data_IF_550131622872
#
_entry.id   IF_550131622872
#
_cell.length_a   1.000
_cell.length_b   1.000
_cell.length_c   1.000
_cell.angle_alpha   90.00
_cell.angle_beta   90.00
_cell.angle_gamma   90.00
#
_symmetry.space_group_name_H-M   'P 1'
#
loop_
_entity.id
_entity.type
_entity.pdbx_description
1 polymer ?
#
# COMPACT_ATOMS: atom_id res chain seq x y z
N UNK A 1 5.49 -15.22 -5.45
CA UNK A 1 5.67 -14.40 -6.27
C UNK A 1 6.78 -13.56 -6.31
N UNK A 2 7.57 -13.90 -5.20
CA UNK A 2 9.46 -14.12 -5.46
C UNK A 2 9.60 -14.77 -7.20
N UNK A 3 9.94 -14.17 -8.18
CA UNK A 3 10.46 -14.55 -8.97
C UNK A 3 11.91 -14.66 -9.66
N UNK A 4 12.02 -15.15 -10.39
CA UNK A 4 14.16 -15.01 -10.90
C UNK A 4 13.42 -14.47 -12.32
N UNK A 5 13.84 -12.98 -12.20
CA UNK A 5 13.98 -12.15 -13.58
C UNK A 5 15.36 -11.89 -14.29
N UNK A 6 15.67 -12.23 -15.27
CA UNK A 6 17.16 -12.28 -16.01
C UNK A 6 18.29 -12.43 -15.01
N UNK A 7 17.85 -12.94 -14.04
CA UNK A 7 19.01 -13.38 -13.06
C UNK A 7 18.71 -12.64 -12.14
N UNK A 8 18.11 -11.44 -11.85
CA UNK A 8 17.14 -10.49 -10.68
C UNK A 8 16.19 -11.30 -9.92
N UNK A 9 16.27 -11.49 -8.81
CA UNK A 9 15.14 -11.85 -8.09
C UNK A 9 14.16 -10.78 -7.58
N UNK A 10 12.86 -10.67 -8.35
CA UNK A 10 12.11 -9.86 -7.89
C UNK A 10 10.82 -10.20 -7.72
N UNK A 11 9.59 -9.17 -6.94
CA UNK A 11 8.57 -9.24 -6.47
C UNK A 11 7.07 -9.40 -7.53
N UNK A 12 6.56 -9.82 -8.00
CA UNK A 12 5.53 -10.01 -9.16
C UNK A 12 4.26 -9.46 -8.72
N UNK A 13 3.95 -8.68 -9.40
CA UNK A 13 2.25 -7.89 -8.62
C UNK A 13 1.55 -8.70 -8.69
N UNK A 14 1.10 -9.71 -9.51
CA UNK A 14 -0.06 -10.56 -9.27
C UNK A 14 0.21 -11.80 -10.33
N UNK A 15 -0.37 -13.07 -9.92
CA UNK A 15 -0.61 -14.48 -10.51
C UNK A 15 -2.21 -14.32 -10.24
N UNK A 16 -2.51 -15.68 -10.91
CA UNK A 16 -3.74 -16.17 -11.30
C UNK A 16 -3.75 -17.66 -10.62
N UNK A 17 -4.85 -18.59 -10.00
CA UNK A 17 -4.69 -19.31 -9.39
C UNK A 17 -4.67 -20.73 -9.82
N UNK A 18 -4.95 -20.39 -11.77
CA UNK A 18 -5.05 -21.94 -12.85
C UNK A 18 -3.43 -20.76 -13.69
N UNK A 19 -2.43 -21.85 -13.70
CA UNK A 19 -0.90 -21.63 -14.52
C UNK A 19 -1.62 -21.30 -16.11
N UNK A 20 -2.93 -21.56 -16.32
CA UNK A 20 -3.25 -21.96 -17.90
C UNK A 20 -3.54 -20.33 -17.72
N UNK A 21 -4.56 -20.04 -17.00
CA UNK A 21 -4.97 -18.26 -17.18
C UNK A 21 -4.18 -17.49 -16.95
N UNK A 22 -2.92 -17.86 -15.65
CA UNK A 22 -2.44 -16.98 -15.80
C UNK A 22 -1.31 -16.59 -16.68
N UNK A 23 -0.59 -17.62 -17.40
CA UNK A 23 0.05 -17.41 -18.86
C UNK A 23 -0.59 -16.57 -19.93
N UNK A 24 -1.73 -17.28 -19.74
CA UNK A 24 -2.84 -16.21 -21.37
C UNK A 24 -2.96 -14.58 -20.59
N UNK A 25 -3.30 -14.34 -19.08
CA UNK A 25 -3.57 -13.30 -18.95
C UNK A 25 -2.58 -12.52 -18.43
N UNK A 26 -1.18 -12.79 -18.01
CA UNK A 26 -0.02 -12.42 -17.75
C UNK A 26 1.24 -13.29 -18.03
N UNK A 27 1.11 -13.53 -19.41
CA UNK A 27 2.17 -13.95 -20.19
C UNK A 27 3.97 -13.33 -20.15
N UNK A 28 3.91 -12.13 -19.37
CA UNK A 28 4.81 -11.47 -19.11
C UNK A 28 4.67 -11.21 -17.59
N UNK A 29 5.69 -11.55 -16.51
CA UNK A 29 5.42 -10.68 -14.84
C UNK A 29 5.70 -9.55 -14.91
N UNK A 30 4.38 -8.83 -14.22
CA UNK A 30 4.86 -7.18 -14.13
C UNK A 30 5.07 -7.17 -12.98
N UNK A 31 5.74 -5.81 -12.21
CA UNK A 31 6.08 -5.60 -11.09
C UNK A 31 6.09 -4.12 -11.08
N UNK A 32 5.37 -3.76 -9.99
CA UNK A 32 5.05 -2.63 -9.31
C UNK A 32 6.29 -1.67 -7.89
N UNK A 33 6.39 -0.70 -8.77
CA UNK A 33 7.25 -0.31 -7.16
C UNK A 33 6.35 -0.48 -5.52
N UNK A 34 4.71 0.22 -5.86
CA UNK A 34 4.42 0.43 -4.59
C UNK A 34 2.90 0.17 -4.67
N UNK A 35 2.06 0.85 -4.49
CA UNK A 35 0.52 0.13 -4.40
C UNK A 35 0.92 -1.06 -4.61
N UNK A 36 -0.08 -1.57 -5.65
CA UNK A 36 -0.65 -3.65 -5.06
C UNK A 36 0.97 -4.17 -5.61
N UNK A 37 1.86 -3.50 -6.08
CA UNK A 37 2.90 -4.31 -6.68
C UNK A 37 3.80 -4.56 -5.28
N UNK A 38 4.46 -3.25 -4.82
CA UNK A 38 4.77 -3.06 -3.48
C UNK A 38 6.20 -3.93 -2.98
N UNK A 39 7.19 -3.70 -4.37
CA UNK A 39 7.98 -3.96 -4.55
C UNK A 39 9.25 -4.00 -3.49
N UNK A 40 9.32 -2.47 -3.21
CA UNK A 40 10.14 -2.06 -2.13
C UNK A 40 9.62 -2.12 -0.95
N UNK A 41 8.21 -2.09 -0.56
CA UNK A 41 7.89 -2.47 1.00
C UNK A 41 8.28 -4.20 1.10
N UNK A 42 7.49 -4.96 0.15
CA UNK A 42 8.06 -6.04 0.47
C UNK A 42 9.41 -7.08 0.30
N UNK A 43 10.44 -5.78 -0.19
CA UNK A 43 11.60 -6.02 0.26
C UNK A 43 11.95 -5.62 1.71
N UNK A 44 11.98 -4.51 2.28
CA UNK A 44 11.87 -3.84 3.43
C UNK A 44 11.33 -5.10 4.54
N UNK A 45 9.93 -6.00 4.07
CA UNK A 45 9.61 -6.88 5.11
C UNK A 45 10.75 -8.02 5.19
N UNK A 46 11.53 -8.64 3.85
CA UNK A 46 12.27 -9.44 4.05
C UNK A 46 13.40 -9.46 4.32
N UNK A 47 14.07 -7.86 4.78
CA UNK A 47 14.97 -7.09 5.66
C UNK A 47 14.46 -8.00 7.08
N UNK A 48 13.33 -7.00 7.52
CA UNK A 48 13.03 -7.60 8.58
C UNK A 48 12.94 -9.06 9.18
N UNK A 49 13.07 -10.33 8.14
CA UNK A 49 12.65 -11.11 8.55
C UNK A 49 14.03 -11.85 8.87
N UNK A 50 15.14 -11.07 7.99
CA UNK A 50 16.71 -11.35 8.55
C UNK A 50 17.11 -10.77 9.55
N UNK A 51 16.29 -9.87 9.96
CA UNK A 51 17.02 -9.32 11.39
C UNK A 51 15.95 -9.70 12.18
N UNK A 52 15.01 -11.04 12.12
CA UNK A 52 14.66 -11.31 13.26
C UNK A 52 14.67 -13.38 13.13
N UNK A 53 15.17 -13.58 11.82
CA UNK A 53 14.90 -14.95 11.60
C UNK A 53 16.69 -15.15 11.29
N UNK A 54 17.60 -14.20 10.94
CA UNK A 54 18.54 -14.34 10.31
C UNK A 54 18.87 -15.38 8.80
N UNK A 55 17.51 -15.05 8.06
CA UNK A 55 16.66 -15.58 6.66
C UNK A 55 17.77 -14.93 5.89
N UNK A 56 19.15 -15.43 5.76
CA UNK A 56 20.17 -14.66 4.62
C UNK A 56 19.24 -14.24 3.29
N UNK A 57 18.84 -15.89 2.54
CA UNK A 57 18.27 -16.02 1.27
C UNK A 57 16.64 -14.41 1.36
N UNK A 58 16.05 -14.41 2.45
CA UNK A 58 15.40 -13.14 2.10
C UNK A 58 16.26 -11.75 2.52
N UNK A 59 17.25 -11.57 2.69
CA UNK A 59 18.10 -10.45 2.47
C UNK A 59 18.47 -10.19 1.23
N UNK A 60 19.07 -11.40 0.43
CA UNK A 60 19.60 -11.48 -0.70
C UNK A 60 18.83 -11.15 -1.76
N UNK A 61 17.20 -11.43 -1.24
CA UNK A 61 15.96 -11.42 -2.64
C UNK A 61 15.49 -10.41 -2.17
N UNK A 62 15.70 -9.40 -1.21
CA UNK A 62 15.31 -7.97 -1.12
C UNK A 62 16.52 -7.29 -1.38
N UNK A 63 17.22 -7.38 -0.97
CA UNK A 63 18.80 -6.28 -1.99
C UNK A 63 18.72 -6.48 -3.44
N UNK A 64 18.45 -7.73 -4.21
CA UNK A 64 18.54 -8.10 -5.34
C UNK A 64 17.55 -6.81 -5.53
N UNK A 65 16.17 -7.13 -5.36
CA UNK A 65 14.85 -6.02 -5.89
C UNK A 65 14.84 -4.99 -5.89
N UNK A 66 15.31 -4.63 -5.10
CA UNK A 66 15.85 -3.05 -4.61
C UNK A 66 16.91 -2.65 -5.28
N UNK A 67 17.67 -3.42 -5.64
CA UNK A 67 19.20 -2.99 -6.43
C UNK A 67 19.15 -2.63 -8.10
N UNK A 68 17.84 -3.63 -8.39
CA UNK A 68 17.47 -3.44 -9.70
C UNK A 68 16.08 -2.58 -9.79
N UNK A 69 15.51 -1.97 -8.93
CA UNK A 69 14.88 -0.59 -8.74
C UNK A 69 15.99 0.45 -8.74
N UNK A 70 16.44 0.74 -7.75
CA UNK A 70 17.72 1.78 -7.92
C UNK A 70 18.22 1.84 -9.59
N UNK A 71 18.59 1.20 -10.53
CA UNK A 71 18.97 0.91 -11.60
C UNK A 71 17.99 1.59 -12.52
N UNK A 72 16.98 1.50 -11.99
CA UNK A 72 15.74 2.42 -13.48
C UNK A 72 15.67 3.88 -13.48
N UNK A 73 16.55 4.30 -12.59
CA UNK A 73 15.68 5.82 -11.97
C UNK A 73 16.72 6.67 -13.14
N UNK A 74 16.22 7.64 -13.66
CA UNK A 74 16.55 8.61 -14.40
C UNK A 74 17.39 9.88 -14.03
N UNK A 75 18.08 10.38 -14.33
CA UNK A 75 18.94 11.43 -14.22
C UNK A 75 18.12 13.12 -13.31
N UNK A 76 17.13 12.91 -13.80
CA UNK A 76 15.65 13.82 -13.11
C UNK A 76 15.69 13.27 -12.17
N UNK A 77 15.72 11.86 -11.49
CA UNK A 77 15.15 11.41 -9.89
C UNK A 77 13.51 10.71 -10.32
N UNK A 78 12.99 10.60 -11.34
CA UNK A 78 12.16 9.87 -11.70
C UNK A 78 12.49 8.08 -12.18
N UNK A 79 11.37 7.59 -12.22
CA UNK A 79 11.93 6.41 -12.62
C UNK A 79 10.56 5.56 -13.06
N UNK A 80 10.45 4.56 -14.05
CA UNK A 80 9.17 3.60 -14.32
C UNK A 80 8.28 3.04 -13.15
N UNK A 81 7.64 3.09 -12.75
CA UNK A 81 6.94 2.37 -11.49
C UNK A 81 6.51 1.49 -11.65
N UNK A 82 5.85 0.74 -12.88
CA UNK A 82 5.99 -0.55 -13.28
C UNK A 82 6.54 -1.00 -14.09
N UNK A 83 6.89 -1.96 -14.05
CA UNK A 83 8.25 -2.67 -14.80
C UNK A 83 7.93 -4.34 -15.28
N UNK A 84 7.27 -4.41 -16.73
CA UNK A 84 7.51 -4.84 -17.75
C UNK A 84 8.16 -4.77 -18.95
N UNK A 85 9.67 -6.34 -19.15
CA UNK A 85 10.22 -5.98 -19.91
C UNK A 85 9.65 -5.83 -21.20
N UNK A 86 8.41 -5.94 -21.87
CA UNK A 86 8.35 -5.79 -23.16
C UNK A 86 7.67 -4.21 -23.49
N UNK A 87 7.14 -3.34 -21.95
CA UNK A 87 6.79 -1.98 -22.23
C UNK A 87 8.29 -0.99 -21.67
N UNK A 88 8.62 -0.68 -22.89
CA UNK A 88 9.55 0.39 -23.18
C UNK A 88 9.02 1.31 -21.78
N UNK A 89 10.36 1.64 -20.94
CA UNK A 89 10.53 2.58 -19.68
C UNK A 89 10.20 3.81 -19.98
N UNK A 90 10.55 4.74 -21.22
CA UNK A 90 10.06 5.88 -21.96
C UNK A 90 8.84 6.00 -21.50
N UNK A 91 8.08 4.82 -21.92
CA UNK A 91 6.02 5.32 -22.70
C UNK A 91 5.78 5.50 -21.40
N UNK A 92 5.68 4.27 -20.61
CA UNK A 92 5.12 4.32 -19.25
C UNK A 92 5.21 5.55 -18.32
N UNK A 93 4.38 6.80 -18.43
CA UNK A 93 3.99 7.50 -17.02
C UNK A 93 3.92 6.61 -15.58
N UNK A 94 5.07 7.37 -14.90
CA UNK A 94 4.81 6.59 -13.40
C UNK A 94 3.65 7.44 -12.73
N UNK A 95 3.61 6.96 -11.66
CA UNK A 95 2.64 7.41 -10.83
C UNK A 95 2.78 8.20 -9.61
N UNK A 96 1.80 9.10 -8.75
CA UNK A 96 2.49 9.93 -7.57
C UNK A 96 2.41 8.87 -6.44
N UNK A 97 1.26 7.86 -6.46
CA UNK A 97 1.05 6.87 -5.38
C UNK A 97 2.54 6.01 -5.46
N UNK A 98 2.65 5.03 -6.47
CA UNK A 98 4.22 4.69 -6.52
C UNK A 98 5.22 5.23 -6.20
N UNK A 99 5.14 6.42 -6.53
CA UNK A 99 6.40 7.53 -6.28
C UNK A 99 6.69 7.31 -4.45
N UNK A 100 5.61 8.24 -4.29
CA UNK A 100 6.05 8.60 -2.22
C UNK A 100 5.89 6.90 -1.94
N UNK A 101 5.78 5.80 -2.10
CA UNK A 101 5.50 4.69 -1.58
C UNK A 101 6.80 3.97 -1.79
N UNK A 102 7.40 4.06 -3.42
CA UNK A 102 8.93 3.83 -3.20
C UNK A 102 9.91 4.38 -2.41
N UNK A 103 9.75 6.03 -2.47
CA UNK A 103 10.40 6.83 -1.93
C UNK A 103 10.55 6.75 -0.17
N UNK A 104 9.20 6.60 0.48
CA UNK A 104 9.12 6.22 1.52
C UNK A 104 10.05 4.82 1.97
N UNK A 105 9.44 3.85 1.02
CA UNK A 105 10.43 2.71 1.70
C UNK A 105 11.63 2.32 1.31
N UNK A 106 12.40 3.11 0.26
CA UNK A 106 13.88 3.29 0.06
C UNK A 106 14.05 3.90 1.42
N UNK A 107 13.73 5.20 1.65
CA UNK A 107 14.60 5.63 3.59
C UNK A 107 14.33 4.66 4.46
N UNK A 108 13.15 3.96 4.80
CA UNK A 108 13.15 3.05 5.67
C UNK A 108 13.88 2.01 5.41
N UNK A 109 13.93 1.40 4.49
CA UNK A 109 15.20 0.34 3.73
C UNK A 109 16.52 0.63 4.11
N UNK A 110 16.98 2.21 4.14
CA UNK A 110 18.48 2.43 4.08
C UNK A 110 18.30 2.47 5.74
N UNK A 111 17.37 3.17 6.18
CA UNK A 111 17.39 3.36 8.10
C UNK A 111 17.57 2.12 8.72
N UNK A 112 17.12 1.19 8.07
CA UNK A 112 16.78 -0.33 8.46
C UNK A 112 18.43 -1.16 8.48
N UNK A 113 18.61 -1.16 7.12
CA UNK A 113 20.04 -1.70 6.53
C UNK A 113 21.24 -1.19 7.22
N UNK A 114 21.57 0.19 7.70
CA UNK A 114 22.17 1.20 8.33
C UNK A 114 22.34 0.78 9.66
N UNK A 115 21.37 0.54 10.45
CA UNK A 115 21.05 0.02 11.79
C UNK A 115 21.68 -1.25 12.04
N UNK A 116 21.86 -2.34 10.73
CA UNK A 116 22.46 -3.68 10.85
C UNK A 116 24.00 -3.60 10.33
N UNK A 117 24.54 -2.10 10.32
CA UNK A 117 25.91 -1.99 9.43
C UNK A 117 26.09 -2.17 8.13
N UNK A 118 24.80 -2.26 7.40
CA UNK A 118 25.25 -2.80 5.63
C UNK A 118 25.10 -1.50 5.13
N UNK A 119 25.96 -0.91 4.25
CA UNK A 119 25.76 0.31 3.78
C UNK A 119 25.10 0.22 2.28
N UNK A 120 24.09 1.04 2.33
CA UNK A 120 23.53 0.77 1.04
C UNK A 120 23.02 2.68 0.84
N UNK A 121 24.47 3.77 0.83
CA UNK A 121 23.86 4.85 0.35
C UNK A 121 22.84 5.34 -0.95
N UNK A 122 23.01 4.52 -1.85
CA UNK A 122 22.44 4.27 -2.56
C UNK A 122 20.93 4.68 -2.58
N UNK A 123 20.14 4.03 -1.70
CA UNK A 123 18.75 3.91 -1.81
C UNK A 123 18.13 5.05 -0.95
N UNK A 124 18.90 6.19 -0.07
CA UNK A 124 18.99 7.09 0.64
C UNK A 124 18.71 8.38 -0.86
N UNK A 125 20.24 8.16 -1.89
CA UNK A 125 20.27 8.80 -2.63
C UNK A 125 19.23 8.75 -3.94
N UNK A 126 18.64 7.89 -4.19
CA UNK A 126 16.98 7.37 -4.66
C UNK A 126 16.06 8.30 -4.49
N UNK A 127 16.05 8.19 -3.28
CA UNK A 127 14.60 8.77 -2.16
C UNK A 127 15.12 10.54 -2.37
N UNK A 128 16.52 11.01 -1.94
CA UNK A 128 16.31 12.40 -2.32
C UNK A 128 16.60 12.91 -3.77
N UNK A 129 16.90 12.46 -5.22
CA UNK A 129 16.82 12.50 -6.42
C UNK A 129 15.15 12.86 -6.49
N UNK A 130 14.13 11.72 -6.25
CA UNK A 130 13.21 11.96 -6.38
C UNK A 130 12.43 12.68 -5.62
N UNK A 131 12.54 13.04 -4.24
CA UNK A 131 11.92 13.89 -3.58
C UNK A 131 12.06 15.44 -4.03
N UNK A 132 13.76 15.83 -4.43
CA UNK A 132 13.78 16.72 -4.89
C UNK A 132 13.34 17.01 -6.29
N UNK A 133 13.32 16.06 -7.05
CA UNK A 133 12.01 16.54 -7.89
C UNK A 133 10.96 17.00 -7.95
N UNK A 134 10.34 16.19 -6.84
CA UNK A 134 8.78 16.58 -6.31
C UNK A 134 8.86 18.25 -5.56
N UNK A 135 10.07 18.45 -4.95
CA UNK A 135 10.19 19.44 -4.32
C UNK A 135 10.39 21.11 -5.20
N UNK A 136 10.94 20.47 -6.42
CA UNK A 136 11.08 21.74 -7.59
C UNK A 136 10.11 21.87 -8.55
N UNK A 137 8.91 20.57 -8.56
CA UNK A 137 7.74 20.51 -9.65
C UNK A 137 6.69 21.08 -9.05
N UNK A 138 7.04 21.54 -7.30
CA UNK A 138 5.77 21.66 -6.79
C UNK A 138 4.80 22.31 -7.46
N UNK A 139 3.45 22.38 -7.73
CA UNK A 139 2.69 23.19 -7.91
C UNK A 139 1.85 23.89 -6.60
N UNK A 140 1.30 25.20 -6.65
CA UNK A 140 0.45 26.13 -5.67
C UNK A 140 -0.55 26.07 -5.73
N UNK A 141 -1.31 25.06 -7.26
CA UNK A 141 -2.45 25.19 -7.31
C UNK A 141 -2.70 23.78 -7.36
N UNK A 142 -2.14 22.60 -8.64
CA UNK A 142 -2.53 20.96 -8.37
C UNK A 142 -1.50 20.40 -7.91
N UNK A 143 -0.16 21.13 -7.14
CA UNK A 143 0.25 20.23 -5.90
C UNK A 143 1.04 19.20 -6.65
N UNK A 144 1.37 18.04 -6.88
CA UNK A 144 2.51 16.67 -7.08
C UNK A 144 2.07 16.59 -8.76
N UNK A 145 0.75 16.72 -8.46
CA UNK A 145 -0.12 16.07 -10.45
C UNK A 145 -0.49 14.76 -10.17
N UNK A 146 -0.66 14.00 -11.08
CA UNK A 146 -1.53 12.65 -10.74
C UNK A 146 -0.30 11.66 -11.26
N UNK A 147 0.23 11.42 -12.75
CA UNK A 147 1.27 11.03 -13.70
C UNK A 147 2.25 11.68 -13.92
N UNK A 148 3.30 11.17 -14.44
CA UNK A 148 4.39 11.95 -14.86
C UNK A 148 5.21 11.26 -16.20
N UNK A 149 5.42 11.73 -17.22
CA UNK A 149 6.65 10.83 -18.20
C UNK A 149 8.16 11.10 -17.49
N UNK A 150 8.98 10.20 -18.33
CA UNK A 150 10.25 9.61 -17.93
C UNK A 150 11.29 11.36 -18.11
N UNK A 151 10.59 12.53 -19.32
CA UNK A 151 10.94 13.57 -19.34
C UNK A 151 10.77 14.82 -18.47
N UNK A 152 9.94 14.04 -17.14
CA UNK A 152 9.53 15.42 -15.89
C UNK A 152 8.56 16.00 -16.53
N UNK A 153 7.96 15.44 -17.85
CA UNK A 153 6.81 16.33 -18.08
C UNK A 153 5.51 15.71 -17.64
N UNK A 154 4.13 16.79 -16.96
CA UNK A 154 2.80 15.71 -16.40
C UNK A 154 2.01 15.28 -17.70
N UNK A 155 1.53 14.08 -17.35
CA UNK A 155 0.83 13.07 -18.39
C UNK A 155 -0.36 13.67 -18.18
N UNK A 156 -0.93 13.99 -17.21
CA UNK A 156 -2.43 14.71 -16.69
C UNK A 156 -2.93 15.84 -16.54
N UNK A 157 -3.38 16.70 -16.61
CA UNK A 157 -4.02 17.43 -16.27
C UNK A 157 -4.99 17.70 -14.81
N UNK A 158 -4.41 18.49 -13.93
CA UNK A 158 -4.76 18.43 -12.68
C UNK A 158 -4.29 17.76 -11.51
N UNK A 159 -4.62 16.86 -10.32
CA UNK A 159 -4.13 16.85 -8.99
C UNK A 159 -5.37 16.49 -8.37
N UNK A 160 -5.05 15.09 -7.40
CA UNK A 160 -5.78 14.35 -6.69
C UNK A 160 -5.50 14.04 -5.40
N UNK A 161 -6.16 13.57 -4.23
CA UNK A 161 -5.42 13.23 -3.28
C UNK A 161 -4.86 11.76 -2.98
N UNK A 162 -4.10 11.35 -4.09
CA UNK A 162 -3.15 10.66 -3.88
C UNK A 162 -1.40 11.56 -3.40
N UNK A 163 -1.86 12.52 -3.75
CA UNK A 163 -0.29 13.13 -3.34
C UNK A 163 -0.02 12.91 -2.16
N UNK A 164 -1.12 12.69 -0.79
CA UNK A 164 -0.39 12.51 0.06
C UNK A 164 0.44 10.97 0.08
N UNK A 165 0.80 10.10 -0.78
CA UNK A 165 1.93 9.16 -0.47
C UNK A 165 2.92 10.33 -0.65
N UNK A 166 2.85 11.26 -1.81
CA UNK A 166 4.86 11.96 -1.68
C UNK A 166 4.66 12.43 -0.64
N UNK A 167 3.84 13.27 0.11
CA UNK A 167 3.76 13.54 1.14
C UNK A 167 4.69 12.64 3.21
N UNK A 168 4.28 11.54 2.46
CA UNK A 168 4.62 10.36 2.98
C UNK A 168 6.26 10.19 3.15
N UNK A 169 6.65 10.57 1.70
CA UNK A 169 8.06 10.14 1.27
C UNK A 169 8.93 11.11 1.62
N UNK A 170 8.42 12.53 1.80
CA UNK A 170 8.71 14.11 2.08
C UNK A 170 9.22 13.93 3.72
N UNK A 171 8.01 13.44 4.50
CA UNK A 171 8.17 13.33 5.79
C UNK A 171 9.42 11.95 6.27
N UNK A 172 9.08 11.18 5.51
CA UNK A 172 10.28 10.15 6.29
C UNK A 172 11.50 10.26 5.67
N UNK A 173 11.89 11.16 4.58
CA UNK A 173 13.53 11.54 4.29
C UNK A 173 13.45 12.72 5.24
N UNK A 174 12.51 13.63 5.48
CA UNK A 174 13.18 15.32 6.36
C UNK A 174 13.61 13.73 7.57
N UNK A 175 12.97 13.11 8.42
CA UNK A 175 13.22 12.09 9.32
C UNK A 175 14.52 11.53 9.53
N UNK A 176 15.57 11.34 8.32
CA UNK A 176 16.38 10.82 8.08
C UNK A 176 17.86 11.76 7.85
N UNK A 177 16.92 12.99 6.74
CA UNK A 177 18.29 13.60 6.62
C UNK A 177 18.44 14.99 7.24
N UNK A 178 17.11 15.34 7.98
CA UNK A 178 17.00 16.55 9.31
C UNK A 178 16.76 17.79 8.11
N UNK A 179 16.75 17.47 6.67
CA UNK A 179 16.76 19.08 5.83
C UNK A 179 15.26 19.57 5.72
N UNK A 180 15.26 20.70 6.22
CA UNK A 180 13.76 21.48 6.34
C UNK A 180 12.81 21.77 5.14
N UNK A 181 14.19 21.52 3.62
CA UNK A 181 13.29 21.59 2.51
C UNK A 181 11.74 20.57 2.62
N UNK A 182 12.29 19.30 3.06
CA UNK A 182 11.27 18.22 2.89
C UNK A 182 10.28 18.42 3.44
N UNK A 183 9.88 18.72 4.88
CA UNK A 183 9.13 19.20 5.81
C UNK A 183 8.29 20.17 5.63
N UNK A 184 8.94 21.39 4.54
CA UNK A 184 8.55 22.93 4.50
C UNK A 184 7.58 22.48 3.01
N UNK A 185 7.70 21.55 1.92
CA UNK A 185 7.10 21.10 1.06
C UNK A 185 6.20 20.63 1.48
N UNK A 186 6.43 19.39 2.36
CA UNK A 186 4.90 18.53 2.97
C UNK A 186 4.14 19.14 3.42
N UNK A 187 4.64 20.12 4.45
CA UNK A 187 3.61 20.74 5.12
C UNK A 187 3.02 21.94 4.25
N UNK A 188 3.33 22.50 3.28
CA UNK A 188 2.71 23.47 2.46
C UNK A 188 2.20 22.80 1.52
N UNK A 189 1.82 21.05 1.14
CA UNK A 189 1.19 20.71 -0.03
C UNK A 189 0.38 19.85 0.97
N UNK A 190 0.22 19.67 2.12
CA UNK A 190 -0.53 19.04 3.01
C UNK A 190 -1.84 20.20 2.82
N UNK A 191 -1.13 21.17 3.70
CA UNK A 191 -2.57 22.31 3.25
C UNK A 191 -3.19 22.69 2.01
N UNK A 192 -2.46 22.42 0.81
CA UNK A 192 -3.06 22.77 -0.33
C UNK A 192 -4.30 21.77 -0.57
N UNK A 193 -3.92 20.44 -0.36
CA UNK A 193 -4.72 19.12 -0.38
C UNK A 193 -5.79 18.97 0.32
N UNK A 194 -5.31 19.63 1.75
CA UNK A 194 -6.52 19.87 2.73
C UNK A 194 -7.41 20.53 2.76
N UNK A 195 -7.19 21.60 2.49
CA UNK A 195 -8.60 23.08 1.70
C UNK A 195 -9.05 22.70 0.64
N UNK A 196 -8.24 22.21 -0.07
CA UNK A 196 -9.37 22.02 -2.11
C UNK A 196 -9.95 20.73 -1.38
N UNK A 197 -9.59 19.62 -0.98
CA UNK A 197 -10.52 18.19 -0.88
C UNK A 197 -11.00 17.77 0.09
N UNK A 198 -9.91 17.56 1.02
CA UNK A 198 -10.16 16.68 2.41
C UNK A 198 -11.04 17.56 3.22
N UNK A 199 -11.23 18.39 3.50
CA UNK A 199 -11.90 19.40 3.86
C UNK A 199 -13.00 19.47 3.70
N UNK A 200 -13.59 19.40 2.09
CA UNK A 200 -14.93 18.81 1.63
C UNK A 200 -15.20 17.10 1.20
N UNK A 201 -14.53 16.49 2.51
CA UNK A 201 -14.25 14.88 2.44
C UNK A 201 -14.38 14.00 0.73
N UNK A 202 -13.09 14.57 -0.07
CA UNK A 202 -13.26 14.66 -1.47
C UNK A 202 -11.90 13.59 -1.44
N UNK A 203 -11.67 12.36 -1.23
CA UNK A 203 -10.60 11.14 -1.58
C UNK A 203 -11.02 10.48 -2.90
N UNK A 204 -9.56 11.05 -3.72
CA UNK A 204 -9.96 10.47 -4.94
C UNK A 204 -8.03 9.48 -5.38
N UNK A 205 -8.51 8.44 -5.86
CA UNK A 205 -7.12 8.08 -6.37
C UNK A 205 -7.29 7.26 -7.89
N UNK A 206 -6.56 8.68 -8.41
CA UNK A 206 -6.10 8.49 -9.87
C UNK A 206 -5.05 7.42 -10.29
N UNK A 207 -4.69 7.08 -9.61
CA UNK A 207 -3.26 6.14 -9.91
C UNK A 207 -3.96 4.58 -9.41
N UNK A 208 -4.87 4.80 -8.44
CA UNK A 208 -5.43 3.70 -8.18
C UNK A 208 -6.66 3.34 -9.31
N UNK A 209 -7.30 2.05 -8.87
CA UNK A 209 -8.01 1.26 -10.60
C UNK A 209 -9.02 1.50 -10.71
N UNK A 210 -9.93 2.56 -10.33
CA UNK A 210 -10.84 3.59 -11.01
C UNK A 210 -10.78 4.84 -11.41
N UNK A 211 -9.95 5.66 -10.70
CA UNK A 211 -10.02 7.14 -11.22
C UNK A 211 -11.22 8.20 -9.93
N UNK A 212 -11.80 7.32 -9.48
CA UNK A 212 -12.82 7.45 -8.49
C UNK A 212 -12.60 7.83 -7.04
N UNK A 213 -13.65 8.33 -6.19
CA UNK A 213 -13.77 8.09 -4.83
C UNK A 213 -13.53 6.84 -4.02
N UNK A 214 -12.43 6.11 -3.63
CA UNK A 214 -11.62 5.28 -2.53
C UNK A 214 -11.43 5.60 -1.43
N UNK A 215 -11.20 5.02 -0.91
CA UNK A 215 -10.36 4.28 0.71
C UNK A 215 -9.39 4.56 0.61
N UNK A 216 -8.42 4.01 -0.36
CA UNK A 216 -7.00 3.62 -0.53
C UNK A 216 -6.20 5.03 0.02
N UNK A 217 -6.89 5.84 -0.76
CA UNK A 217 -6.78 7.45 -0.82
C UNK A 217 -6.81 7.93 0.94
N UNK A 218 -7.62 7.39 1.68
CA UNK A 218 -7.23 8.06 3.13
C UNK A 218 -6.78 7.58 3.73
N UNK A 219 -5.36 6.55 3.49
CA UNK A 219 -4.62 6.10 4.36
C UNK A 219 -3.47 6.95 4.76
N UNK A 220 -2.82 7.36 3.72
CA UNK A 220 -1.65 8.88 3.59
C UNK A 220 -2.36 9.92 4.08
N UNK A 221 -3.44 10.06 4.29
CA UNK A 221 -3.29 11.39 5.11
C UNK A 221 -3.96 11.06 6.24
N UNK A 222 -4.18 9.31 7.14
CA UNK A 222 -4.47 9.33 7.91
C UNK A 222 -2.79 9.73 9.08
N UNK A 223 -1.85 8.69 8.40
CA UNK A 223 -0.47 8.87 8.14
C UNK A 223 0.12 10.11 8.47
N UNK A 224 0.22 10.79 7.39
CA UNK A 224 0.96 12.09 7.45
C UNK A 224 0.21 12.80 8.14
N UNK A 225 -1.00 12.85 8.47
CA UNK A 225 -1.64 13.68 9.23
C UNK A 225 -1.29 13.94 10.90
N UNK A 226 -1.17 12.04 11.25
CA UNK A 226 -0.32 11.72 12.62
C UNK A 226 1.18 12.06 12.80
N UNK A 227 1.90 11.60 11.78
CA UNK A 227 3.14 11.87 11.49
C UNK A 227 3.75 13.84 11.46
N UNK A 228 2.73 14.25 10.90
CA UNK A 228 3.05 15.70 11.35
C UNK A 228 2.40 16.87 12.36
N UNK A 229 1.48 16.07 13.05
CA UNK A 229 1.57 16.36 14.24
C UNK A 229 2.28 16.03 15.57
N UNK A 230 3.55 14.66 15.12
CA UNK A 230 3.86 14.22 15.95
C UNK A 230 5.14 14.92 15.92
N UNK A 231 5.93 15.69 15.03
CA UNK A 231 6.59 16.47 14.43
C UNK A 231 6.69 17.80 14.44
N UNK A 232 5.55 18.53 14.56
CA UNK A 232 5.47 19.87 14.92
C UNK A 232 4.43 19.95 16.46
N UNK A 233 4.06 19.61 16.87
CA UNK A 233 2.82 19.43 18.15
C UNK A 233 1.58 20.82 17.86
N UNK A 234 1.57 20.19 16.28
CA UNK A 234 0.08 21.02 15.65
C UNK A 234 -1.23 20.59 15.91
N UNK A 235 -2.14 20.66 16.93
CA UNK A 235 -3.23 19.89 16.92
C UNK A 235 -4.45 19.97 15.44
N UNK A 236 -4.12 21.01 14.59
CA UNK A 236 -4.78 21.04 13.70
C UNK A 236 -4.83 19.79 12.65
N UNK A 237 -3.76 19.05 12.68
CA UNK A 237 -2.86 17.97 12.11
C UNK A 237 -4.23 16.77 12.51
N UNK A 238 -4.21 16.50 14.42
CA UNK A 238 -5.60 15.97 14.35
C UNK A 238 -6.60 15.47 14.27
N UNK A 239 -7.13 16.74 13.62
CA UNK A 239 -8.38 17.06 13.33
C UNK A 239 -8.36 16.07 11.70
N UNK A 240 -7.72 16.60 11.35
CA UNK A 240 -7.29 15.99 9.85
C UNK A 240 -7.28 14.48 9.72
N UNK A 241 -6.63 13.92 10.48
CA UNK A 241 -6.40 12.70 10.56
C UNK A 241 -7.99 11.69 11.50
N UNK A 242 -8.20 12.43 11.90
CA UNK A 242 -9.81 12.10 12.29
C UNK A 242 -10.70 12.03 11.27
N UNK A 243 -10.91 13.10 10.32
CA UNK A 243 -11.71 13.40 9.37
C UNK A 243 -11.63 12.09 8.34
N UNK A 244 -9.94 11.89 8.74
CA UNK A 244 -9.92 11.00 7.24
C UNK A 244 -9.82 9.56 7.53
N UNK A 245 -9.54 9.03 9.02
CA UNK A 245 -10.30 8.12 9.52
C UNK A 245 -11.13 7.63 9.14
N UNK A 246 -11.85 8.48 9.84
CA UNK A 246 -13.27 8.32 9.80
C UNK A 246 -14.00 8.43 8.37
N UNK A 247 -13.70 8.68 7.10
CA UNK A 247 -14.06 8.49 5.82
C UNK A 247 -13.52 6.98 5.13
N UNK A 248 -12.45 6.69 5.83
CA UNK A 248 -11.78 5.27 5.50
C UNK A 248 -12.57 4.53 6.22
N UNK A 249 -13.15 4.63 7.35
CA UNK A 249 -14.36 3.39 7.98
C UNK A 249 -15.72 4.22 7.49
N UNK A 250 -16.00 4.59 6.92
CA UNK A 250 -17.23 4.40 6.17
C UNK A 250 -17.55 3.38 5.30
N UNK A 251 -16.02 3.24 4.38
CA UNK A 251 -16.12 1.92 3.76
C UNK A 251 -16.01 0.66 4.17
N UNK A 252 -15.87 0.34 5.71
CA UNK A 252 -15.86 -0.74 6.24
C UNK A 252 -17.44 -1.53 6.51
N UNK A 253 -17.38 -3.06 5.86
CA UNK A 253 -18.55 -3.42 6.69
C UNK A 253 -18.94 -3.35 7.88
N UNK A 254 -19.97 -3.19 8.48
CA UNK A 254 -20.55 -2.72 9.67
C UNK A 254 -21.22 -4.30 10.38
N UNK A 255 -21.36 -4.97 9.37
CA UNK A 255 -22.50 -6.34 9.22
C UNK A 255 -21.88 -7.21 8.87
N UNK A 256 -22.79 -8.99 8.90
CA UNK A 256 -21.94 -10.24 8.31
C UNK A 256 -23.39 -10.08 7.18
N UNK A 257 -22.76 -9.95 5.73
CA UNK A 257 -23.81 -10.41 5.07
C UNK A 257 -23.93 -11.65 4.60
N UNK A 258 -25.19 -11.92 4.38
CA UNK A 258 -25.68 -13.70 4.43
C UNK A 258 -25.15 -14.15 2.43
N UNK A 259 -24.33 -14.97 2.59
CA UNK A 259 -23.64 -15.94 1.10
C UNK A 259 -24.47 -17.11 1.43
N UNK A 260 -24.52 -17.31 -0.27
CA UNK A 260 -25.24 -18.66 -0.51
C UNK A 260 -24.51 -20.08 -0.23
N UNK A 261 -25.00 -21.06 0.41
CA UNK A 261 -24.36 -22.00 1.36
C UNK A 261 -23.07 -22.50 0.80
N UNK A 262 -23.11 -22.61 -0.90
CA UNK A 262 -21.86 -23.36 -1.96
C UNK A 262 -20.92 -22.36 -1.77
N UNK A 263 -20.88 -20.85 -1.23
CA UNK A 263 -20.36 -19.60 -1.71
C UNK A 263 -18.75 -20.39 -0.61
N UNK A 264 -17.78 -19.53 -0.99
CA UNK A 264 -16.52 -19.93 -0.14
C UNK A 264 -16.72 -19.20 1.69
N UNK A 265 -17.43 -18.61 1.24
CA UNK A 265 -17.90 -16.96 2.61
C UNK A 265 -18.34 -18.14 3.84
N UNK A 266 -19.51 -18.79 3.14
CA UNK A 266 -20.28 -19.78 4.16
C UNK A 266 -19.23 -21.22 3.97
N UNK A 267 -19.11 -21.57 3.02
CA UNK A 267 -17.93 -22.74 3.33
C UNK A 267 -16.86 -22.85 4.27
N UNK A 268 -16.14 -21.48 4.32
CA UNK A 268 -15.04 -21.58 5.38
C UNK A 268 -15.39 -20.57 6.54
N UNK A 269 -16.63 -20.39 6.67
CA UNK A 269 -17.36 -19.47 8.09
C UNK A 269 -16.67 -17.92 7.76
N UNK A 270 -16.38 -17.56 6.75
CA UNK A 270 -16.10 -15.88 6.41
C UNK A 270 -16.81 -14.68 6.53
N UNK A 271 -16.75 -13.98 7.80
CA UNK A 271 -17.81 -12.74 7.41
C UNK A 271 -17.24 -11.42 6.89
N UNK A 272 -18.25 -10.48 6.37
CA UNK A 272 -18.02 -9.37 6.04
C UNK A 272 -17.06 -8.36 6.99
N UNK A 273 -18.29 -8.22 8.11
CA UNK A 273 -17.53 -6.96 9.57
C UNK A 273 -15.95 -7.07 9.42
N UNK A 274 -15.69 -5.57 9.59
CA UNK A 274 -14.37 -5.18 9.07
C UNK A 274 -13.96 -5.08 7.93
N UNK A 275 -14.29 -6.03 6.62
CA UNK A 275 -13.94 -6.16 5.25
C UNK A 275 -14.23 -4.49 4.89
N UNK A 276 -13.66 -4.18 3.88
CA UNK A 276 -13.84 -2.71 3.18
C UNK A 276 -13.80 -2.90 1.56
N UNK A 277 -15.41 -2.00 1.12
CA UNK A 277 -15.32 -1.63 -0.35
C UNK A 277 -14.45 -1.33 -1.21
N UNK A 278 -13.92 -1.88 -2.30
CA UNK A 278 -12.47 -1.53 -2.80
C UNK A 278 -12.75 0.44 -3.17
N UNK A 279 -14.05 0.26 -3.93
CA UNK A 279 -14.19 1.67 -4.62
C UNK A 279 -15.32 2.06 -5.17
N UNK A 280 -16.24 3.32 -5.17
CA UNK A 280 -17.66 3.01 -5.99
C UNK A 280 -17.66 2.54 -7.13
N UNK A 281 -16.50 2.15 -7.64
CA UNK A 281 -17.21 1.43 -9.18
C UNK A 281 -16.20 0.16 -9.19
N UNK A 282 -16.11 -0.18 -8.18
CA UNK A 282 -15.68 -2.02 -7.82
C UNK A 282 -15.99 -2.22 -6.30
N UNK A 283 -16.75 -3.48 -6.69
CA UNK A 283 -17.73 -3.95 -5.78
C UNK A 283 -17.41 -5.33 -4.87
N UNK A 284 -16.32 -5.39 -4.76
CA UNK A 284 -15.36 -6.49 -3.95
C UNK A 284 -15.10 -5.96 -2.90
N UNK A 285 -15.16 -7.19 -2.10
CA UNK A 285 -14.28 -6.91 -0.45
C UNK A 285 -13.33 -7.14 -0.67
N UNK A 286 -12.20 -5.90 0.14
CA UNK A 286 -11.05 -6.47 0.32
C UNK A 286 -10.05 -6.13 1.92
N UNK A 287 -8.71 -6.91 1.81
CA UNK A 287 -8.75 -7.01 3.41
C UNK A 287 -7.59 -5.37 3.40
N UNK A 288 -7.54 -4.46 2.73
CA UNK A 288 -6.70 -3.40 2.70
C UNK A 288 -6.59 -2.43 3.85
N UNK A 289 -7.75 -2.74 4.76
CA UNK A 289 -8.06 -2.00 5.99
C UNK A 289 -7.16 -2.51 7.40
N UNK A 290 -6.07 -3.46 6.73
CA UNK A 290 -4.78 -3.86 7.53
C UNK A 290 -3.97 -2.63 7.52
N UNK A 291 -3.45 -2.02 6.24
CA UNK A 291 -3.02 -0.73 6.61
C UNK A 291 -3.34 0.05 7.79
N UNK A 292 -4.15 0.54 7.52
CA UNK A 292 -4.85 1.38 8.81
C UNK A 292 -4.67 0.91 10.17
N UNK A 293 -4.55 -0.09 10.65
CA UNK A 293 -4.50 -0.70 11.84
C UNK A 293 -3.77 0.19 12.52
N UNK A 294 -2.32 0.39 12.76
CA UNK A 294 -1.40 0.81 13.82
C UNK A 294 -1.97 2.32 13.72
N UNK A 295 -2.23 3.13 12.93
CA UNK A 295 -2.60 4.76 13.15
C UNK A 295 -3.86 4.66 13.47
N UNK A 296 -4.84 3.68 13.72
CA UNK A 296 -6.01 3.56 14.47
C UNK A 296 -6.31 3.46 16.12
N UNK A 297 -4.93 2.60 16.48
CA UNK A 297 -4.46 2.46 17.40
C UNK A 297 -3.79 3.75 18.28
N UNK A 298 -3.14 4.77 17.23
CA UNK A 298 -2.40 5.95 17.59
C UNK A 298 -3.41 6.72 17.94
N UNK A 299 -4.69 6.66 17.29
CA UNK A 299 -6.06 7.56 17.29
C UNK A 299 -6.46 7.38 18.62
N UNK A 300 -6.65 5.73 18.75
CA UNK A 300 -7.44 5.75 20.39
C UNK A 300 -6.63 6.46 21.38
N UNK A 301 -5.44 6.22 21.52
CA UNK A 301 -4.25 6.71 22.12
C UNK A 301 -4.27 8.30 22.69
N UNK A 302 -4.37 9.07 21.63
CA UNK A 302 -4.02 10.44 21.63
C UNK A 302 -5.69 10.90 21.66
N UNK A 303 -6.44 10.26 21.46
CA UNK A 303 -7.92 10.48 21.38
C UNK A 303 -8.87 10.48 22.68
N UNK A 304 -8.00 9.08 23.07
CA UNK A 304 -8.77 8.63 24.71
C UNK A 304 -9.78 8.12 24.25
N UNK A 305 -10.29 7.55 22.83
CA UNK A 305 -11.60 6.79 22.87
C UNK A 305 -11.41 5.60 22.07
N UNK A 306 -11.72 4.48 22.68
CA UNK A 306 -11.36 3.17 22.33
C UNK A 306 -12.09 2.74 20.89
N UNK A 307 -13.25 3.40 20.42
CA UNK A 307 -14.09 3.21 19.18
C UNK A 307 -12.51 2.89 18.02
N UNK A 308 -11.55 3.84 17.86
CA UNK A 308 -10.37 3.61 16.62
C UNK A 308 -9.98 2.07 17.28
N UNK A 309 -9.48 1.84 18.38
CA UNK A 309 -9.01 0.47 19.00
C UNK A 309 -10.09 -0.89 18.19
N UNK A 310 -11.39 -0.55 18.84
CA UNK A 310 -12.74 -1.64 18.19
C UNK A 310 -12.64 -1.41 16.75
N UNK A 311 -12.25 -0.64 16.05
CA UNK A 311 -12.34 -0.55 14.43
C UNK A 311 -10.74 -1.32 14.07
N UNK A 312 -9.96 -0.42 14.91
CA UNK A 312 -8.58 -1.08 14.13
C UNK A 312 -8.53 -2.77 14.02
N UNK A 313 -9.35 -3.55 15.86
CA UNK A 313 -9.41 -4.76 16.09
C UNK A 313 -10.04 -5.52 14.79
N UNK A 314 -11.56 -4.74 14.22
CA UNK A 314 -11.89 -5.53 13.73
C UNK A 314 -11.78 -5.39 11.95
N UNK A 315 -11.00 -4.32 11.72
CA UNK A 315 -10.13 -4.60 10.25
C UNK A 315 -8.98 -5.61 10.33
N UNK A 316 -8.20 -5.88 11.67
CA UNK A 316 -7.09 -7.03 11.56
C UNK A 316 -8.47 -8.20 11.22
N UNK A 317 -8.99 -8.32 12.53
CA UNK A 317 -9.33 -9.55 12.26
C UNK A 317 -10.09 -10.33 10.80
N UNK A 318 -10.49 -9.27 10.27
CA UNK A 318 -11.16 -9.45 9.06
C UNK A 318 -10.12 -9.66 7.99
N UNK A 319 -9.36 -9.01 8.29
CA UNK A 319 -8.01 -8.92 6.81
C UNK A 319 -6.60 -9.97 7.05
N UNK A 320 -7.32 -10.91 8.47
CA UNK A 320 -6.36 -12.12 8.88
C UNK A 320 -7.63 -13.45 8.05
N UNK A 321 -9.02 -13.31 7.21
CA UNK A 321 -9.04 -14.22 6.62
C UNK A 321 -8.98 -14.24 5.40
N UNK A 322 -9.30 -15.66 4.83
CA UNK A 322 -9.03 -15.31 2.97
C UNK A 322 -7.60 -16.04 3.17
N UNK A 323 -6.62 -16.45 4.16
CA UNK A 323 -5.52 -17.05 4.12
C UNK A 323 -6.07 -18.17 3.90
N UNK A 324 -4.91 -19.14 3.41
CA UNK A 324 -5.03 -19.93 3.04
C UNK A 324 -4.96 -21.33 4.30
N UNK A 325 -5.44 -22.30 4.78
CA UNK A 325 -5.00 -22.75 6.43
C UNK A 325 -4.17 -23.45 5.79
N UNK A 326 -3.27 -24.59 6.51
CA UNK A 326 -2.85 -25.42 6.62
C UNK A 326 -3.30 -27.01 6.05
N UNK A 327 -2.58 -27.10 4.28
CA UNK A 327 -3.22 -28.61 4.13
C UNK A 327 -3.73 -28.13 3.00
N UNK A 328 -3.55 -27.04 2.58
CA UNK A 328 -4.03 -26.06 1.22
C UNK A 328 -5.85 -25.74 1.56
N UNK A 329 -6.39 -25.35 0.49
CA UNK A 329 -8.12 -24.79 0.12
C UNK A 329 -8.28 -25.65 -1.22
N UNK A 330 -9.48 -25.74 -1.56
CA UNK A 330 -9.53 -25.83 -2.75
C UNK A 330 -10.62 -24.28 -3.46
N UNK A 331 -10.16 -23.59 -4.18
CA UNK A 331 -11.46 -22.53 -4.57
C UNK A 331 -11.23 -22.18 -5.90
N UNK A 332 -11.92 -22.39 -6.45
CA UNK A 332 -12.98 -21.95 -8.06
C UNK A 332 -12.37 -23.25 -8.88
N UNK A 333 -11.97 -24.56 -7.97
CA UNK A 333 -11.75 -25.82 -8.94
C UNK A 333 -9.79 -26.11 -8.61
N UNK A 334 -9.37 -24.81 -7.45
CA UNK A 334 -7.69 -25.25 -7.67
C UNK A 334 -7.47 -25.21 -6.39
N UNK A 335 -6.65 -25.61 -6.57
CA UNK A 335 -5.72 -26.17 -4.80
C UNK A 335 -4.82 -24.93 -4.50
N UNK A 336 -5.54 -24.11 -3.40
CA UNK A 336 -4.14 -23.02 -3.19
C UNK A 336 -3.19 -23.95 -1.71
N UNK A 337 -1.70 -23.11 -2.06
CA UNK A 337 -0.67 -23.55 -1.06
C UNK A 337 -1.32 -22.81 0.23
N UNK A 338 -0.91 -23.68 1.29
CA UNK A 338 -0.40 -23.02 2.97
C UNK A 338 -0.22 -21.56 2.90
N UNK A 339 -0.76 -20.71 3.30
CA UNK A 339 -0.41 -19.50 3.23
C UNK A 339 -0.92 -18.18 2.84
N UNK A 340 -0.89 -18.60 1.44
CA UNK A 340 -1.90 -17.48 0.43
C UNK A 340 -2.63 -17.20 0.19
N UNK A 341 -3.35 -15.94 0.43
CA UNK A 341 -4.39 -15.08 0.45
C UNK A 341 -4.97 -14.20 -0.78
N UNK A 342 -5.90 -14.59 -1.04
CA UNK A 342 -6.95 -13.58 -2.31
C UNK A 342 -6.93 -12.04 -2.03
N UNK A 343 -6.61 -11.73 -3.14
CA UNK A 343 -6.94 -10.35 -2.95
C UNK A 343 -8.41 -9.52 -2.50
N UNK A 344 -9.40 -10.41 -2.77
CA UNK A 344 -10.42 -10.18 -2.27
C UNK A 344 -11.52 -11.19 -2.58
N UNK A 345 -12.66 -10.55 -2.26
CA UNK A 345 -13.55 -11.62 -2.35
C UNK A 345 -14.94 -11.08 -3.08
N UNK A 346 -15.86 -11.49 -3.42
CA UNK A 346 -17.00 -10.67 -4.82
C UNK A 346 -18.15 -10.72 -3.95
N UNK A 347 -18.32 -9.68 -3.39
CA UNK A 347 -19.67 -8.91 -2.49
C UNK A 347 -20.71 -9.23 -3.04
N UNK A 348 -20.45 -8.88 -4.69
CA UNK A 348 -22.30 -8.73 -4.99
C UNK A 348 -22.51 -9.00 -6.46
N UNK A 349 -23.41 -9.00 -6.89
CA UNK A 349 -23.51 -9.70 -8.21
C UNK A 349 -23.53 -8.72 -9.53
N UNK A 350 -23.39 -7.54 -9.15
CA UNK A 350 -23.47 -6.64 -10.23
C UNK A 350 -22.10 -6.27 -10.22
N UNK A 351 -21.43 -6.36 -11.01
CA UNK A 351 -20.21 -5.33 -11.37
C UNK A 351 -19.78 -5.89 -12.91
N UNK A 352 -19.07 -4.87 -13.18
CA UNK A 352 -18.23 -4.82 -14.75
C UNK A 352 -17.77 -6.07 -15.04
N UNK A 353 -17.18 -6.74 -14.41
CA UNK A 353 -16.36 -8.05 -14.70
C UNK A 353 -17.38 -9.14 -14.45
N UNK A 354 -18.26 -9.97 -16.16
CA UNK A 354 -19.18 -10.58 -15.69
C UNK A 354 -18.90 -11.82 -15.15
N UNK A 355 -17.62 -12.48 -15.14
CA UNK A 355 -16.86 -13.46 -14.23
C UNK A 355 -17.40 -13.37 -12.87
N UNK A 356 -17.23 -12.29 -12.68
CA UNK A 356 -17.79 -11.88 -11.12
C UNK A 356 -19.09 -12.16 -10.67
N UNK A 357 -20.00 -11.92 -11.48
CA UNK A 357 -21.84 -11.98 -11.49
C UNK A 357 -22.14 -13.15 -10.78
N UNK A 358 -21.57 -14.61 -10.99
CA UNK A 358 -22.05 -15.63 -10.66
C UNK A 358 -21.37 -16.29 -9.50
N UNK A 359 -20.06 -15.12 -8.93
CA UNK A 359 -19.31 -15.83 -8.26
C UNK A 359 -18.99 -14.90 -6.56
N UNK A 360 -20.60 -14.94 -6.04
CA UNK A 360 -21.05 -13.54 -5.12
C UNK A 360 -20.48 -15.05 -4.06
N UNK A 361 -19.67 -14.41 -3.16
CA UNK A 361 -19.17 -14.61 -1.89
C UNK A 361 -17.80 -15.52 -1.77
N UNK A 362 -17.72 -15.80 -3.09
CA UNK A 362 -16.19 -16.75 -3.94
C UNK A 362 -15.25 -16.01 -3.39
N UNK A 363 -14.12 -16.43 -3.55
CA UNK A 363 -12.83 -15.42 -3.59
C UNK A 363 -12.50 -15.32 -5.13
N UNK A 364 -11.45 -14.05 -4.93
CA UNK A 364 -11.02 -14.03 -6.82
C UNK A 364 -10.01 -15.22 -6.92
N UNK A 365 -9.77 -15.00 -7.93
CA UNK A 365 -8.50 -16.37 -8.17
C UNK A 365 -7.46 -15.32 -8.51
N UNK A 366 -7.11 -13.99 -7.81
CA UNK A 366 -6.20 -13.48 -7.98
C UNK A 366 -5.23 -13.70 -6.68
N UNK A 367 -4.05 -14.02 -6.74
CA UNK A 367 -2.82 -13.45 -5.81
C UNK A 367 -2.59 -12.01 -6.34
N UNK A 368 -2.33 -11.21 -4.87
CA UNK A 368 -1.26 -10.50 -5.39
C UNK A 368 -0.33 -10.08 -4.14
N UNK A 369 0.64 -9.26 -3.79
CA UNK A 369 1.66 -9.57 -2.89
C UNK A 369 1.28 -8.44 -1.59
N UNK A 370 0.49 -7.69 -1.93
CA UNK A 370 0.38 -6.44 -0.96
C UNK A 370 -0.08 -6.22 0.13
N UNK A 371 -1.47 -7.74 0.40
CA UNK A 371 -1.78 -8.43 1.58
C UNK A 371 -0.90 -9.15 2.34
N UNK A 372 0.13 -9.38 2.33
CA UNK A 372 1.01 -10.09 3.28
C UNK A 372 2.08 -8.55 3.39
N UNK A 373 2.59 -7.79 2.25
CA UNK A 373 3.53 -6.80 2.74
C UNK A 373 2.98 -5.70 3.89
N UNK A 374 1.41 -5.60 3.58
CA UNK A 374 0.85 -4.52 4.51
C UNK A 374 0.36 -5.31 5.87
N UNK A 375 0.16 -6.41 5.92
CA UNK A 375 -0.17 -7.22 7.53
C UNK A 375 1.58 -7.00 8.11
N UNK A 376 2.64 -7.52 7.53
CA UNK A 376 4.04 -7.74 7.76
C UNK A 376 4.60 -6.17 8.42
N UNK A 377 3.87 -5.15 7.82
CA UNK A 377 4.27 -3.93 7.80
C UNK A 377 3.44 -3.36 9.14
N UNK A 378 2.34 -3.60 9.08
CA UNK A 378 1.33 -3.22 10.45
C UNK A 378 1.52 -3.90 11.80
N UNK A 379 2.62 -5.19 11.42
CA UNK A 379 2.54 -6.00 13.10
C UNK A 379 3.99 -5.39 13.24
N UNK A 380 4.69 -5.03 12.25
CA UNK A 380 5.88 -4.65 12.95
C UNK A 380 5.99 -2.83 13.24
N UNK A 381 4.81 -2.41 12.68
CA UNK A 381 4.72 -1.17 13.19
C UNK A 381 4.27 -1.12 15.16
N UNK A 382 3.13 -2.22 15.01
CA UNK A 382 2.67 -2.39 16.27
C UNK A 382 3.68 -2.80 17.18
N UNK A 383 4.29 -4.02 16.88
CA UNK A 383 5.85 -4.56 17.86
C UNK A 383 6.33 -2.54 18.25
N UNK A 384 6.67 -2.25 17.05
CA UNK A 384 7.64 -0.95 17.43
C UNK A 384 6.90 0.23 18.43
N UNK A 385 5.54 0.25 18.22
CA UNK A 385 4.64 0.57 19.00
C UNK A 385 4.59 0.38 20.74
N UNK A 386 4.41 -0.97 20.57
CA UNK A 386 3.63 -1.58 21.81
C UNK A 386 4.66 -2.70 22.81
N UNK A 387 5.86 -3.08 21.41
CA UNK A 387 6.55 -4.17 22.16
C UNK A 387 5.46 -5.37 21.87
N UNK A 388 6.26 -6.39 22.62
CA UNK A 388 5.03 -8.04 22.50
C UNK A 388 3.59 -7.50 22.68
N UNK A 389 3.38 -6.70 23.86
CA UNK A 389 1.73 -6.36 23.53
C UNK A 389 1.07 -5.90 22.26
N UNK A 390 2.13 -5.47 21.53
CA UNK A 390 1.16 -4.96 20.59
C UNK A 390 0.45 -6.51 19.95
N UNK A 391 1.19 -7.30 19.77
CA UNK A 391 0.80 -8.44 19.61
C UNK A 391 -0.29 -9.17 19.68
N UNK A 392 -0.18 -9.02 20.97
CA UNK A 392 -1.81 -9.11 22.11
C UNK A 392 -3.33 -8.23 21.97
N UNK A 393 -2.57 -6.69 21.55
CA UNK A 393 -3.71 -6.10 21.31
C UNK A 393 -4.52 -6.10 19.75
N UNK A 394 -4.14 -7.03 19.26
CA UNK A 394 -4.51 -7.64 17.38
C UNK A 394 -5.46 -8.74 17.87
N UNK A 395 -5.31 -9.61 18.99
CA UNK A 395 -6.13 -10.64 19.24
C UNK A 395 -7.56 -10.01 19.78
#
# INVERSE_FOLDING_TARGET
MMCDYHGVKMFRNVMRDNPEDDSIYFPHPVFEAGWSGQCFQQSRMFILDYVRHGNKEMLDAALSCLDAWMETQFPNGLFPTNYARHISREYVPGDICNYGWAGAEAVRSYALLKSLGISRERYLEFAVRLCDFFVEHYDERDGFGIRWDMQGNRADSGSNTSGGFMIMALIELYRETGEKKYLDCARKSFELYKQRDIDRFIFTGGALDCGGMDKECAYPWILTSLDLLEITGDEGYLETALKAAGYFWSWAFQYDALYPPESDFSKYGYYTSGGTAISTLHPAIDLWGIIVVPEYFRLAEITRDDIWRNRAVALWRNATLCITPKGGAMVLGHRRPYGLQSEAFFQARWTRYRRNCENRGHLNDMYVIWPAAYRLAALDKMLRLYGEKGWDLLR
#
